data_IF_464652074170
#
_entry.id   IF_464652074170
#
_cell.length_a   1.000
_cell.length_b   1.000
_cell.length_c   1.000
_cell.angle_alpha   90.00
_cell.angle_beta   90.00
_cell.angle_gamma   90.00
#
_symmetry.space_group_name_H-M   'P 1'
#
loop_
_entity.id
_entity.type
_entity.pdbx_description
1 polymer ?
2 non-polymer ?
3 non-polymer ?
4 non-polymer ?
5 water ?
#
# COMPACT_ATOMS: atom_id res chain seq x y z
N UNK A 1 -3.03 -27.04 -4.43
CA UNK A 1 -3.86 -25.90 -4.92
C UNK A 1 -4.90 -25.58 -3.89
N UNK A 2 -5.31 -24.34 -3.92
CA UNK A 2 -6.31 -23.86 -3.03
C UNK A 2 -7.38 -23.09 -3.81
N UNK A 3 -8.52 -22.92 -3.20
CA UNK A 3 -9.71 -22.42 -3.89
C UNK A 3 -9.97 -20.93 -3.74
N UNK A 4 -9.20 -20.27 -2.90
CA UNK A 4 -9.35 -18.86 -2.65
C UNK A 4 -7.97 -18.18 -2.78
N UNK A 5 -7.98 -16.87 -3.03
CA UNK A 5 -6.77 -16.14 -3.33
C UNK A 5 -5.82 -16.15 -2.16
N UNK A 6 -6.29 -15.82 -0.98
CA UNK A 6 -5.39 -15.76 0.17
C UNK A 6 -4.77 -17.10 0.49
N UNK A 7 -5.59 -18.12 0.47
CA UNK A 7 -5.07 -19.49 0.76
C UNK A 7 -4.07 -19.92 -0.29
N UNK A 8 -4.34 -19.59 -1.57
CA UNK A 8 -3.42 -19.95 -2.62
C UNK A 8 -2.10 -19.23 -2.47
N UNK A 9 -2.13 -17.96 -2.13
CA UNK A 9 -0.90 -17.22 -1.84
C UNK A 9 -0.13 -17.80 -0.67
N UNK A 10 -0.87 -18.23 0.34
CA UNK A 10 -0.24 -18.74 1.57
C UNK A 10 0.55 -20.02 1.35
N UNK A 11 0.27 -20.76 0.29
CA UNK A 11 1.05 -21.95 -0.01
C UNK A 11 2.53 -21.63 -0.18
N UNK A 12 2.83 -20.41 -0.64
CA UNK A 12 4.22 -19.96 -0.79
C UNK A 12 4.58 -18.91 0.25
N UNK A 13 3.84 -18.84 1.35
CA UNK A 13 4.16 -17.91 2.42
C UNK A 13 3.75 -16.48 2.15
N UNK A 14 2.97 -16.26 1.09
CA UNK A 14 2.54 -14.92 0.72
C UNK A 14 1.11 -14.67 1.15
N UNK A 15 0.69 -13.44 1.02
CA UNK A 15 -0.69 -13.04 1.25
C UNK A 15 -1.34 -12.54 -0.04
N UNK A 16 -2.67 -12.53 -0.05
CA UNK A 16 -3.44 -11.83 -1.06
C UNK A 16 -4.47 -10.98 -0.32
N UNK A 17 -4.36 -9.68 -0.49
CA UNK A 17 -5.13 -8.73 0.29
C UNK A 17 -6.05 -7.87 -0.53
N UNK A 18 -6.84 -7.07 0.19
CA UNK A 18 -7.67 -6.04 -0.41
C UNK A 18 -7.67 -4.81 0.47
N UNK A 19 -8.16 -3.72 -0.09
CA UNK A 19 -8.58 -2.54 0.61
C UNK A 19 -10.00 -2.76 1.11
N UNK A 20 -10.25 -2.41 2.35
CA UNK A 20 -11.56 -2.49 2.99
C UNK A 20 -11.99 -1.09 3.38
N UNK A 21 -13.25 -0.77 3.07
CA UNK A 21 -13.87 0.51 3.41
C UNK A 21 -14.94 0.25 4.47
N UNK A 22 -14.86 1.02 5.55
CA UNK A 22 -15.83 0.88 6.64
C UNK A 22 -17.26 1.09 6.21
N UNK A 23 -17.49 1.98 5.26
CA UNK A 23 -18.86 2.27 4.81
C UNK A 23 -19.48 1.12 4.08
N UNK A 24 -18.70 0.09 3.69
CA UNK A 24 -19.20 -1.06 2.94
C UNK A 24 -19.40 -2.27 3.87
N UNK A 25 -19.10 -2.12 5.16
CA UNK A 25 -19.09 -3.28 6.06
C UNK A 25 -20.48 -3.70 6.48
N UNK A 26 -21.52 -3.01 6.03
CA UNK A 26 -22.88 -3.48 6.18
C UNK A 26 -23.42 -4.20 4.94
N UNK A 27 -22.59 -4.36 3.89
CA UNK A 27 -22.98 -5.02 2.66
C UNK A 27 -22.58 -6.47 2.75
N UNK A 28 -23.56 -7.37 2.83
CA UNK A 28 -23.32 -8.77 3.06
C UNK A 28 -22.55 -9.47 1.95
N UNK A 29 -22.75 -9.02 0.72
CA UNK A 29 -21.98 -9.58 -0.40
C UNK A 29 -20.52 -9.20 -0.26
N UNK A 30 -20.29 -7.94 0.04
CA UNK A 30 -18.93 -7.43 0.24
C UNK A 30 -18.23 -8.15 1.36
N UNK A 31 -18.86 -8.22 2.54
CA UNK A 31 -18.16 -8.79 3.66
C UNK A 31 -17.90 -10.27 3.49
N UNK A 32 -18.81 -11.00 2.85
CA UNK A 32 -18.64 -12.43 2.70
C UNK A 32 -17.60 -12.77 1.64
N UNK A 33 -17.59 -12.06 0.51
CA UNK A 33 -16.58 -12.32 -0.51
C UNK A 33 -15.21 -11.89 0.00
N UNK A 34 -15.13 -10.70 0.59
CA UNK A 34 -13.86 -10.25 1.11
C UNK A 34 -13.35 -11.17 2.20
N UNK A 35 -14.27 -11.61 3.07
CA UNK A 35 -13.89 -12.54 4.12
C UNK A 35 -13.30 -13.83 3.61
N UNK A 36 -13.95 -14.36 2.58
CA UNK A 36 -13.56 -15.65 1.98
C UNK A 36 -12.21 -15.55 1.28
N UNK A 37 -11.97 -14.46 0.56
CA UNK A 37 -10.91 -14.45 -0.45
C UNK A 37 -9.56 -13.88 0.00
N UNK A 38 -9.53 -13.03 1.01
CA UNK A 38 -8.32 -12.26 1.33
C UNK A 38 -7.83 -12.56 2.71
N UNK A 39 -6.50 -12.59 2.88
CA UNK A 39 -5.89 -12.79 4.21
C UNK A 39 -5.07 -11.60 4.67
N UNK A 40 -5.26 -10.45 4.01
CA UNK A 40 -4.59 -9.21 4.37
C UNK A 40 -5.54 -8.07 4.04
N UNK A 41 -5.59 -7.06 4.90
CA UNK A 41 -6.47 -5.92 4.76
C UNK A 41 -5.66 -4.65 4.88
N UNK A 42 -5.99 -3.69 4.02
CA UNK A 42 -5.54 -2.30 4.15
C UNK A 42 -6.81 -1.48 4.35
N UNK A 43 -6.85 -0.52 5.27
CA UNK A 43 -8.01 0.38 5.33
C UNK A 43 -7.92 1.33 4.14
N UNK A 44 -9.01 1.47 3.40
CA UNK A 44 -8.98 2.31 2.19
C UNK A 44 -8.76 3.79 2.54
N UNK A 45 -9.33 4.24 3.66
CA UNK A 45 -9.23 5.65 4.05
C UNK A 45 -9.06 5.86 5.54
N UNK A 46 -9.45 4.89 6.37
CA UNK A 46 -9.69 5.14 7.78
C UNK A 46 -8.44 5.31 8.63
N UNK A 47 -7.30 4.90 8.11
CA UNK A 47 -6.03 5.05 8.81
C UNK A 47 -5.20 6.20 8.28
N UNK A 48 -5.75 6.99 7.38
CA UNK A 48 -5.08 8.18 6.86
C UNK A 48 -5.05 9.31 7.89
N UNK A 49 -4.35 10.39 7.57
CA UNK A 49 -4.07 11.41 8.58
C UNK A 49 -5.32 12.10 9.02
N UNK A 50 -6.14 12.50 8.05
CA UNK A 50 -7.38 13.21 8.36
C UNK A 50 -8.37 12.39 9.17
N UNK A 51 -8.44 11.10 8.90
CA UNK A 51 -9.39 10.23 9.56
C UNK A 51 -8.96 9.96 10.98
N UNK A 52 -7.65 9.78 11.22
CA UNK A 52 -7.16 9.42 12.53
C UNK A 52 -6.88 10.59 13.45
N UNK A 53 -6.54 11.76 12.92
CA UNK A 53 -6.20 12.90 13.76
C UNK A 53 -6.93 14.13 13.19
N UNK A 54 -8.26 14.18 13.37
CA UNK A 54 -9.05 15.23 12.72
C UNK A 54 -8.76 16.63 13.26
N UNK A 55 -8.27 16.74 14.51
CA UNK A 55 -7.74 18.00 15.08
C UNK A 55 -6.41 17.67 15.67
N UNK A 56 -5.48 18.61 15.68
CA UNK A 56 -4.17 18.32 16.20
C UNK A 56 -4.29 17.85 17.63
N UNK A 57 -3.66 16.72 17.94
CA UNK A 57 -3.64 16.15 19.25
C UNK A 57 -4.87 15.38 19.64
N UNK A 58 -5.88 15.35 18.78
CA UNK A 58 -7.18 14.72 19.08
C UNK A 58 -7.41 13.56 18.10
N UNK A 59 -7.05 12.37 18.53
CA UNK A 59 -7.19 11.19 17.68
C UNK A 59 -8.60 10.65 17.70
N UNK A 60 -8.98 10.05 16.58
CA UNK A 60 -10.25 9.36 16.44
C UNK A 60 -10.00 8.09 15.66
N UNK A 61 -9.95 6.98 16.38
CA UNK A 61 -9.69 5.68 15.78
C UNK A 61 -10.97 4.91 15.55
N UNK A 62 -12.14 5.54 15.62
CA UNK A 62 -13.36 4.75 15.52
C UNK A 62 -13.48 4.00 14.19
N UNK A 63 -13.33 4.69 13.07
CA UNK A 63 -13.42 3.99 11.78
C UNK A 63 -12.25 3.08 11.49
N UNK A 64 -11.06 3.50 11.91
CA UNK A 64 -9.89 2.69 11.75
C UNK A 64 -10.04 1.38 12.50
N UNK A 65 -10.50 1.46 13.73
CA UNK A 65 -10.68 0.25 14.54
C UNK A 65 -11.78 -0.63 13.99
N UNK A 66 -12.80 -0.03 13.39
CA UNK A 66 -13.81 -0.88 12.75
C UNK A 66 -13.19 -1.74 11.67
N UNK A 67 -12.33 -1.17 10.84
CA UNK A 67 -11.66 -1.93 9.80
C UNK A 67 -10.68 -2.93 10.40
N UNK A 68 -9.85 -2.48 11.33
CA UNK A 68 -8.88 -3.34 11.98
C UNK A 68 -9.57 -4.56 12.62
N UNK A 69 -10.60 -4.28 13.40
CA UNK A 69 -11.29 -5.35 14.11
C UNK A 69 -11.96 -6.28 13.13
N UNK A 70 -12.57 -5.78 12.05
CA UNK A 70 -13.14 -6.66 11.04
C UNK A 70 -12.08 -7.58 10.48
N UNK A 71 -10.90 -7.03 10.17
CA UNK A 71 -9.83 -7.83 9.65
C UNK A 71 -9.42 -8.94 10.60
N UNK A 72 -9.14 -8.60 11.83
CA UNK A 72 -8.63 -9.63 12.74
C UNK A 72 -9.73 -10.64 13.07
N UNK A 73 -10.97 -10.19 13.21
CA UNK A 73 -12.08 -11.14 13.44
C UNK A 73 -12.25 -12.11 12.32
N UNK A 74 -11.85 -11.72 11.11
CA UNK A 74 -11.96 -12.53 9.92
C UNK A 74 -10.65 -13.15 9.51
N UNK A 75 -9.68 -13.18 10.41
CA UNK A 75 -8.46 -13.91 10.16
C UNK A 75 -7.45 -13.27 9.25
N UNK A 76 -7.49 -11.95 9.08
CA UNK A 76 -6.54 -11.25 8.24
C UNK A 76 -5.55 -10.46 9.07
N UNK A 77 -4.35 -10.31 8.52
CA UNK A 77 -3.43 -9.30 9.00
C UNK A 77 -3.77 -7.95 8.37
N UNK A 78 -3.08 -6.91 8.83
CA UNK A 78 -3.37 -5.55 8.42
C UNK A 78 -2.11 -4.81 8.03
N UNK A 79 -2.18 -4.16 6.87
CA UNK A 79 -1.21 -3.15 6.47
C UNK A 79 -1.74 -1.80 6.89
N UNK A 80 -0.95 -1.03 7.64
CA UNK A 80 -1.35 0.30 8.03
C UNK A 80 -1.04 1.30 6.94
N UNK A 81 -2.02 2.13 6.61
CA UNK A 81 -1.91 3.06 5.46
C UNK A 81 -2.61 4.35 5.82
N UNK A 82 -1.95 5.52 5.90
CA UNK A 82 -0.52 5.81 5.66
C UNK A 82 -0.20 6.99 6.58
N UNK A 83 1.03 7.08 7.07
CA UNK A 83 1.34 7.99 8.17
C UNK A 83 1.76 9.41 7.79
N UNK A 84 2.38 9.59 6.64
CA UNK A 84 2.94 10.87 6.24
C UNK A 84 2.78 10.99 4.74
N UNK A 85 2.01 11.97 4.29
CA UNK A 85 1.56 12.04 2.90
C UNK A 85 1.06 13.44 2.66
N UNK A 86 1.24 13.93 1.43
CA UNK A 86 0.74 15.25 1.04
C UNK A 86 -0.76 15.28 0.92
N UNK A 87 -1.41 14.13 0.65
CA UNK A 87 -2.82 14.05 0.34
C UNK A 87 -3.65 13.64 1.54
N UNK A 88 -4.91 14.06 1.51
CA UNK A 88 -5.84 13.73 2.58
C UNK A 88 -5.30 14.19 3.92
N UNK A 89 -4.60 15.35 3.94
CA UNK A 89 -4.26 15.96 5.21
C UNK A 89 -5.46 16.71 5.75
N UNK A 90 -5.67 16.69 7.05
CA UNK A 90 -6.67 17.56 7.64
C UNK A 90 -6.24 19.01 7.50
N UNK A 91 -7.21 19.91 7.48
CA UNK A 91 -6.91 21.34 7.33
C UNK A 91 -5.86 21.84 8.29
N UNK A 92 -5.89 21.40 9.56
CA UNK A 92 -4.97 21.91 10.54
C UNK A 92 -3.55 21.64 10.14
N UNK A 93 -3.28 20.49 9.52
CA UNK A 93 -1.93 20.11 9.11
C UNK A 93 -1.55 20.85 7.82
N UNK A 94 -2.50 21.08 6.93
CA UNK A 94 -2.21 21.84 5.73
C UNK A 94 -1.68 23.23 6.08
N UNK A 95 -2.11 23.78 7.20
CA UNK A 95 -1.71 25.11 7.65
C UNK A 95 -0.32 25.15 8.26
N UNK A 96 0.31 24.01 8.49
CA UNK A 96 1.64 23.96 9.14
C UNK A 96 2.73 23.86 8.11
N UNK A 97 3.88 24.42 8.46
CA UNK A 97 5.08 24.37 7.65
C UNK A 97 6.28 24.22 8.55
N UNK A 98 7.41 23.91 7.94
CA UNK A 98 8.68 23.96 8.63
C UNK A 98 8.69 23.13 9.89
N UNK A 99 9.31 23.67 10.94
CA UNK A 99 9.47 22.97 12.19
C UNK A 99 8.17 22.59 12.89
N UNK A 100 7.17 23.42 12.75
CA UNK A 100 5.87 23.09 13.38
C UNK A 100 5.26 21.88 12.68
N UNK A 101 5.31 21.87 11.35
CA UNK A 101 4.85 20.71 10.60
C UNK A 101 5.66 19.49 10.98
N UNK A 102 6.97 19.63 11.10
CA UNK A 102 7.81 18.49 11.42
C UNK A 102 7.35 17.88 12.75
N UNK A 103 7.14 18.71 13.75
CA UNK A 103 6.69 18.19 15.05
C UNK A 103 5.36 17.50 14.91
N UNK A 104 4.44 18.10 14.16
CA UNK A 104 3.10 17.50 13.98
C UNK A 104 3.19 16.16 13.24
N UNK A 105 4.07 16.09 12.24
CA UNK A 105 4.27 14.86 11.48
C UNK A 105 4.74 13.74 12.39
N UNK A 106 5.74 14.06 13.22
CA UNK A 106 6.30 13.14 14.20
C UNK A 106 5.25 12.71 15.21
N UNK A 107 4.52 13.68 15.75
CA UNK A 107 3.49 13.36 16.74
C UNK A 107 2.42 12.46 16.13
N UNK A 108 2.05 12.72 14.87
CA UNK A 108 1.03 11.90 14.23
C UNK A 108 1.50 10.46 14.09
N UNK A 109 2.73 10.27 13.59
CA UNK A 109 3.32 8.94 13.49
C UNK A 109 3.27 8.24 14.84
N UNK A 110 3.77 8.92 15.87
CA UNK A 110 3.87 8.31 17.18
C UNK A 110 2.49 7.92 17.72
N UNK A 111 1.49 8.78 17.57
CA UNK A 111 0.20 8.50 18.13
C UNK A 111 -0.52 7.38 17.43
N UNK A 112 -0.48 7.34 16.12
CA UNK A 112 -1.15 6.28 15.38
C UNK A 112 -0.45 4.95 15.60
N UNK A 113 0.87 4.93 15.48
CA UNK A 113 1.60 3.67 15.66
C UNK A 113 1.45 3.15 17.07
N UNK A 114 1.40 4.03 18.08
CA UNK A 114 1.21 3.56 19.46
C UNK A 114 -0.12 2.85 19.59
N UNK A 115 -1.15 3.37 18.95
CA UNK A 115 -2.48 2.79 19.07
C UNK A 115 -2.50 1.36 18.57
N UNK A 116 -1.68 1.07 17.56
CA UNK A 116 -1.63 -0.24 16.92
C UNK A 116 -0.33 -1.00 17.20
N UNK A 117 0.41 -0.64 18.24
CA UNK A 117 1.75 -1.18 18.41
C UNK A 117 1.72 -2.69 18.49
N UNK A 118 2.53 -3.34 17.66
CA UNK A 118 2.61 -4.78 17.65
C UNK A 118 1.52 -5.48 16.88
N UNK A 119 0.59 -4.73 16.29
CA UNK A 119 -0.59 -5.28 15.66
C UNK A 119 -0.59 -5.17 14.14
N UNK A 120 0.37 -4.48 13.57
CA UNK A 120 0.39 -4.11 12.14
C UNK A 120 1.65 -4.68 11.51
N UNK A 121 1.50 -5.53 10.50
CA UNK A 121 2.66 -6.19 9.95
C UNK A 121 3.53 -5.24 9.12
N UNK A 122 2.89 -4.32 8.40
CA UNK A 122 3.55 -3.37 7.53
C UNK A 122 2.86 -2.04 7.67
N UNK A 123 3.65 -0.96 7.77
CA UNK A 123 3.13 0.40 7.67
C UNK A 123 3.64 1.05 6.41
N UNK A 124 2.75 1.70 5.66
CA UNK A 124 3.15 2.68 4.63
C UNK A 124 3.45 3.96 5.41
N UNK A 125 4.71 4.11 5.79
CA UNK A 125 5.12 5.23 6.62
C UNK A 125 5.02 6.53 5.83
N UNK A 126 5.53 6.50 4.61
CA UNK A 126 5.52 7.63 3.69
C UNK A 126 4.93 7.19 2.37
N UNK A 127 4.07 8.03 1.80
CA UNK A 127 3.40 7.78 0.55
C UNK A 127 3.67 8.88 -0.44
N UNK A 128 3.97 8.51 -1.67
CA UNK A 128 3.90 9.43 -2.83
C UNK A 128 4.80 10.65 -2.73
N UNK A 129 6.05 10.45 -2.36
CA UNK A 129 6.95 11.58 -2.21
C UNK A 129 7.60 12.02 -3.49
N UNK A 130 7.52 11.27 -4.60
CA UNK A 130 8.15 11.69 -5.87
C UNK A 130 7.16 12.31 -6.83
N UNK A 131 7.67 13.26 -7.60
CA UNK A 131 6.95 13.83 -8.72
C UNK A 131 6.87 12.85 -9.88
N UNK A 132 5.84 13.00 -10.69
CA UNK A 132 5.74 12.32 -11.97
C UNK A 132 6.58 13.06 -13.01
N UNK A 133 6.82 12.39 -14.10
CA UNK A 133 7.57 12.91 -15.23
C UNK A 133 9.03 12.51 -15.19
N UNK A 134 9.84 13.26 -15.92
CA UNK A 134 11.22 12.88 -16.20
C UNK A 134 12.23 13.38 -15.18
N UNK A 135 11.83 14.24 -14.24
CA UNK A 135 12.83 14.86 -13.40
C UNK A 135 13.35 14.00 -12.27
N UNK A 136 12.52 13.10 -11.75
CA UNK A 136 12.88 12.43 -10.53
C UNK A 136 12.90 13.31 -9.32
N UNK A 137 12.29 14.49 -9.40
CA UNK A 137 12.26 15.37 -8.24
C UNK A 137 11.29 14.88 -7.21
N UNK A 138 11.46 15.39 -6.00
CA UNK A 138 10.41 15.24 -4.97
C UNK A 138 9.19 16.05 -5.36
N UNK A 139 8.01 15.51 -5.06
CA UNK A 139 6.77 16.22 -5.15
C UNK A 139 6.78 17.41 -4.23
N UNK A 140 6.20 18.51 -4.71
CA UNK A 140 6.02 19.67 -3.86
C UNK A 140 4.89 19.47 -2.87
N UNK A 141 5.15 19.73 -1.61
CA UNK A 141 4.16 19.65 -0.55
C UNK A 141 4.72 20.37 0.66
N UNK A 142 3.87 20.66 1.64
CA UNK A 142 4.36 21.23 2.89
C UNK A 142 5.43 20.35 3.51
N UNK A 143 5.24 19.03 3.47
CA UNK A 143 6.19 18.08 3.98
C UNK A 143 7.54 18.21 3.27
N UNK A 144 7.57 18.18 1.94
CA UNK A 144 8.82 18.32 1.25
C UNK A 144 9.48 19.67 1.50
N UNK A 145 8.68 20.73 1.58
CA UNK A 145 9.22 22.06 1.83
C UNK A 145 9.85 22.16 3.22
N UNK A 146 9.51 21.28 4.13
CA UNK A 146 10.11 21.26 5.45
C UNK A 146 11.56 20.76 5.44
N UNK A 147 11.97 20.11 4.36
CA UNK A 147 13.33 19.64 4.18
C UNK A 147 13.36 18.30 3.49
N UNK A 148 14.45 18.04 2.77
CA UNK A 148 14.63 16.77 2.11
C UNK A 148 14.60 15.59 3.07
N UNK A 149 14.98 15.83 4.32
CA UNK A 149 15.03 14.81 5.36
C UNK A 149 13.67 14.42 5.91
N UNK A 150 12.57 14.98 5.42
CA UNK A 150 11.28 14.63 6.03
C UNK A 150 11.01 13.15 6.01
N UNK A 151 11.37 12.52 4.90
CA UNK A 151 11.09 11.10 4.70
C UNK A 151 11.91 10.26 5.69
N UNK A 152 13.23 10.50 5.75
CA UNK A 152 14.05 9.79 6.71
C UNK A 152 13.61 10.01 8.14
N UNK A 153 13.20 11.23 8.49
CA UNK A 153 12.73 11.49 9.85
C UNK A 153 11.48 10.68 10.13
N UNK A 154 10.56 10.60 9.17
CA UNK A 154 9.38 9.79 9.35
C UNK A 154 9.74 8.32 9.62
N UNK A 155 10.66 7.76 8.85
CA UNK A 155 11.09 6.40 9.07
C UNK A 155 11.77 6.20 10.42
N UNK A 156 12.68 7.09 10.80
CA UNK A 156 13.33 6.94 12.08
C UNK A 156 12.31 7.02 13.21
N UNK A 157 11.34 7.92 13.09
CA UNK A 157 10.28 8.00 14.07
C UNK A 157 9.50 6.69 14.17
N UNK A 158 9.13 6.17 13.02
CA UNK A 158 8.36 4.93 12.98
C UNK A 158 9.10 3.74 13.58
N UNK A 159 10.40 3.62 13.31
CA UNK A 159 11.18 2.52 13.83
C UNK A 159 11.15 2.54 15.35
N UNK A 160 11.31 3.72 15.93
CA UNK A 160 11.30 3.86 17.39
C UNK A 160 9.92 3.59 17.94
N UNK A 161 8.88 3.98 17.23
CA UNK A 161 7.54 3.86 17.76
C UNK A 161 7.06 2.42 17.81
N UNK A 162 7.40 1.64 16.79
CA UNK A 162 7.03 0.22 16.77
C UNK A 162 8.10 -0.60 16.05
N UNK A 163 9.09 -1.06 16.82
CA UNK A 163 10.17 -1.81 16.20
C UNK A 163 9.75 -3.14 15.56
N UNK A 164 8.53 -3.59 15.81
CA UNK A 164 8.01 -4.85 15.26
C UNK A 164 7.43 -4.72 13.86
N UNK A 165 7.14 -3.50 13.43
CA UNK A 165 6.49 -3.29 12.15
C UNK A 165 7.51 -3.22 11.03
N UNK A 166 7.18 -3.77 9.88
CA UNK A 166 7.96 -3.51 8.68
C UNK A 166 7.59 -2.14 8.16
N UNK A 167 8.57 -1.31 7.89
CA UNK A 167 8.37 0.07 7.50
C UNK A 167 8.52 0.17 5.98
N UNK A 168 7.44 0.56 5.33
CA UNK A 168 7.41 0.66 3.88
C UNK A 168 7.31 2.10 3.38
N UNK A 169 7.95 2.33 2.24
CA UNK A 169 7.77 3.51 1.39
C UNK A 169 6.87 3.08 0.23
N UNK A 170 5.79 3.80 -0.03
CA UNK A 170 4.78 3.41 -1.03
C UNK A 170 4.66 4.49 -2.09
N UNK A 171 4.50 4.11 -3.35
CA UNK A 171 4.35 5.09 -4.43
C UNK A 171 3.77 4.41 -5.66
N UNK A 172 3.37 5.22 -6.64
CA UNK A 172 2.85 4.77 -7.92
C UNK A 172 3.73 5.27 -9.04
N UNK A 173 3.56 4.69 -10.23
CA UNK A 173 4.37 5.04 -11.37
C UNK A 173 5.86 4.77 -11.10
N UNK A 174 6.12 3.77 -10.26
CA UNK A 174 7.47 3.34 -9.90
C UNK A 174 7.67 1.87 -10.20
N UNK A 175 6.86 1.31 -11.10
CA UNK A 175 6.91 -0.10 -11.45
C UNK A 175 7.78 -0.40 -12.66
N UNK A 176 7.85 0.56 -13.60
CA UNK A 176 8.59 0.38 -14.84
C UNK A 176 10.02 0.76 -14.60
N UNK A 177 10.92 -0.21 -14.74
CA UNK A 177 12.33 -0.02 -14.41
C UNK A 177 12.95 1.19 -15.17
N UNK A 178 12.47 1.47 -16.37
CA UNK A 178 13.05 2.53 -17.20
C UNK A 178 12.56 3.92 -16.85
N UNK A 179 11.54 4.07 -16.02
CA UNK A 179 11.02 5.40 -15.73
C UNK A 179 11.89 6.15 -14.75
N UNK A 180 11.94 7.46 -14.93
CA UNK A 180 12.71 8.30 -14.03
C UNK A 180 12.23 8.23 -12.61
N UNK A 181 10.93 8.14 -12.40
CA UNK A 181 10.38 8.11 -11.04
C UNK A 181 10.84 6.85 -10.32
N UNK A 182 10.82 5.73 -11.00
CA UNK A 182 11.31 4.46 -10.46
C UNK A 182 12.75 4.58 -10.02
N UNK A 183 13.56 5.21 -10.89
CA UNK A 183 14.96 5.42 -10.59
C UNK A 183 15.19 6.36 -9.41
N UNK A 184 14.34 7.36 -9.30
CA UNK A 184 14.43 8.27 -8.13
C UNK A 184 14.17 7.50 -6.83
N UNK A 185 13.14 6.67 -6.84
CA UNK A 185 12.82 5.88 -5.66
C UNK A 185 13.95 4.89 -5.35
N UNK A 186 14.53 4.29 -6.40
CA UNK A 186 15.62 3.36 -6.23
C UNK A 186 16.82 4.04 -5.56
N UNK A 187 17.17 5.21 -6.08
CA UNK A 187 18.28 5.94 -5.52
C UNK A 187 18.02 6.32 -4.05
N UNK A 188 16.78 6.69 -3.70
CA UNK A 188 16.45 6.99 -2.32
C UNK A 188 16.65 5.80 -1.43
N UNK A 189 16.08 4.66 -1.81
CA UNK A 189 16.17 3.49 -0.94
C UNK A 189 17.63 3.07 -0.76
N UNK A 190 18.38 3.11 -1.85
CA UNK A 190 19.79 2.82 -1.77
C UNK A 190 20.51 3.77 -0.80
N UNK A 191 20.25 5.06 -0.93
CA UNK A 191 20.83 6.08 -0.05
C UNK A 191 20.46 5.80 1.41
N UNK A 192 19.18 5.52 1.65
CA UNK A 192 18.73 5.24 3.00
C UNK A 192 19.48 4.06 3.59
N UNK A 193 19.58 2.99 2.83
CA UNK A 193 20.29 1.81 3.34
C UNK A 193 21.71 2.16 3.68
N UNK A 194 22.36 2.92 2.80
CA UNK A 194 23.77 3.33 3.00
C UNK A 194 24.00 4.24 4.19
N UNK A 195 22.97 4.92 4.65
CA UNK A 195 23.11 5.89 5.75
C UNK A 195 22.43 5.39 7.01
N UNK A 196 21.91 4.16 7.01
CA UNK A 196 21.33 3.64 8.22
C UNK A 196 19.92 4.08 8.50
N UNK A 197 19.23 4.64 7.51
CA UNK A 197 17.85 5.05 7.68
C UNK A 197 17.03 3.76 7.67
N UNK A 198 16.20 3.54 8.69
CA UNK A 198 15.47 2.27 8.78
C UNK A 198 14.36 2.21 7.77
N UNK A 199 14.47 1.34 6.80
CA UNK A 199 13.42 1.11 5.80
C UNK A 199 13.49 -0.37 5.49
N UNK A 200 12.32 -1.02 5.50
CA UNK A 200 12.27 -2.46 5.39
C UNK A 200 11.59 -2.93 4.11
N UNK A 201 10.84 -2.07 3.44
CA UNK A 201 9.95 -2.51 2.38
C UNK A 201 9.65 -1.36 1.47
N UNK A 202 9.39 -1.71 0.21
CA UNK A 202 8.88 -0.79 -0.78
C UNK A 202 7.54 -1.33 -1.31
N UNK A 203 6.56 -0.44 -1.31
CA UNK A 203 5.23 -0.70 -1.83
C UNK A 203 5.09 -0.12 -3.21
N UNK A 204 4.71 -0.95 -4.15
CA UNK A 204 4.41 -0.60 -5.52
C UNK A 204 2.91 -0.57 -5.66
N UNK A 205 2.33 0.62 -5.74
CA UNK A 205 0.89 0.70 -5.76
C UNK A 205 0.29 -0.11 -6.90
N UNK A 206 0.93 -0.09 -8.08
CA UNK A 206 0.51 -0.93 -9.19
C UNK A 206 -0.86 -0.58 -9.70
N UNK A 207 -1.12 0.71 -9.87
CA UNK A 207 -2.32 1.19 -10.56
C UNK A 207 -2.04 1.28 -12.05
N UNK A 208 -2.18 0.16 -12.74
CA UNK A 208 -1.81 0.07 -14.16
C UNK A 208 -2.94 0.48 -15.05
N UNK A 209 -2.64 1.27 -16.06
CA UNK A 209 -3.65 1.75 -17.00
C UNK A 209 -2.98 2.17 -18.29
N UNK A 210 -3.73 2.67 -19.25
CA UNK A 210 -3.16 2.93 -20.55
C UNK A 210 -2.03 3.95 -20.51
N UNK A 211 -2.13 4.95 -19.64
CA UNK A 211 -1.07 5.93 -19.52
C UNK A 211 0.14 5.46 -18.75
N UNK A 212 -0.05 4.49 -17.86
CA UNK A 212 0.99 3.94 -17.01
C UNK A 212 0.88 2.43 -17.05
N UNK A 213 1.25 1.84 -18.18
CA UNK A 213 0.95 0.45 -18.40
C UNK A 213 1.92 -0.49 -17.71
N UNK A 214 1.46 -1.69 -17.39
CA UNK A 214 2.31 -2.75 -16.96
C UNK A 214 3.38 -3.02 -18.02
N UNK A 215 4.58 -3.37 -17.56
CA UNK A 215 5.69 -3.80 -18.40
C UNK A 215 6.27 -5.05 -17.78
N UNK A 216 6.73 -6.00 -18.59
CA UNK A 216 7.41 -7.16 -18.05
C UNK A 216 8.59 -6.82 -17.16
N UNK A 217 9.18 -5.66 -17.36
CA UNK A 217 10.30 -5.23 -16.55
C UNK A 217 9.94 -4.90 -15.11
N UNK A 218 8.65 -5.02 -14.76
CA UNK A 218 8.27 -4.94 -13.34
C UNK A 218 9.05 -5.96 -12.54
N UNK A 219 9.27 -7.14 -13.10
CA UNK A 219 9.99 -8.16 -12.39
C UNK A 219 11.41 -7.71 -12.10
N UNK A 220 12.03 -7.03 -13.05
CA UNK A 220 13.36 -6.45 -12.87
C UNK A 220 13.35 -5.38 -11.78
N UNK A 221 12.33 -4.53 -11.76
CA UNK A 221 12.19 -3.56 -10.68
C UNK A 221 12.15 -4.26 -9.34
N UNK A 222 11.29 -5.25 -9.22
CA UNK A 222 11.14 -5.96 -7.96
C UNK A 222 12.47 -6.60 -7.54
N UNK A 223 13.14 -7.26 -8.47
CA UNK A 223 14.42 -7.90 -8.17
C UNK A 223 15.43 -6.88 -7.71
N UNK A 224 15.49 -5.74 -8.37
CA UNK A 224 16.52 -4.76 -8.06
C UNK A 224 16.30 -4.12 -6.72
N UNK A 225 15.05 -3.84 -6.35
CA UNK A 225 14.78 -3.33 -5.01
C UNK A 225 15.07 -4.43 -3.97
N UNK A 226 14.70 -5.67 -4.24
CA UNK A 226 14.98 -6.77 -3.31
C UNK A 226 16.47 -6.83 -3.01
N UNK A 227 17.28 -6.58 -4.04
CA UNK A 227 18.75 -6.64 -3.91
C UNK A 227 19.32 -5.55 -3.05
N UNK A 228 18.54 -4.49 -2.77
CA UNK A 228 18.93 -3.44 -1.81
C UNK A 228 18.72 -3.87 -0.35
N UNK A 229 18.11 -5.03 -0.13
CA UNK A 229 17.82 -5.43 1.22
C UNK A 229 16.50 -4.99 1.79
N UNK A 230 15.52 -4.77 0.91
CA UNK A 230 14.16 -4.50 1.34
C UNK A 230 13.24 -5.56 0.77
N UNK A 231 12.19 -5.83 1.52
CA UNK A 231 11.07 -6.56 0.94
C UNK A 231 10.31 -5.69 -0.04
N UNK A 232 9.53 -6.32 -0.91
CA UNK A 232 8.69 -5.60 -1.87
C UNK A 232 7.27 -6.08 -1.75
N UNK A 233 6.33 -5.21 -1.98
CA UNK A 233 4.93 -5.58 -1.91
C UNK A 233 4.20 -4.87 -3.01
N UNK A 234 3.21 -5.55 -3.59
CA UNK A 234 2.28 -4.94 -4.55
C UNK A 234 1.09 -4.47 -3.69
N UNK A 235 0.86 -3.17 -3.55
CA UNK A 235 0.02 -2.66 -2.47
C UNK A 235 -1.39 -2.22 -2.87
N UNK A 236 -1.61 -1.85 -4.12
CA UNK A 236 -2.88 -1.26 -4.51
C UNK A 236 -3.26 -1.66 -5.92
N UNK A 237 -3.02 -2.91 -6.27
CA UNK A 237 -3.17 -3.35 -7.63
C UNK A 237 -4.59 -3.15 -8.13
N UNK A 238 -4.67 -2.57 -9.32
CA UNK A 238 -5.86 -2.56 -10.14
C UNK A 238 -5.36 -2.32 -11.57
N UNK A 239 -6.12 -2.78 -12.55
CA UNK A 239 -5.66 -2.75 -13.93
C UNK A 239 -6.84 -2.37 -14.80
N UNK A 240 -6.72 -1.26 -15.53
CA UNK A 240 -7.81 -0.78 -16.37
C UNK A 240 -8.29 -1.88 -17.29
N UNK A 241 -9.57 -2.18 -17.26
CA UNK A 241 -10.19 -3.25 -18.05
C UNK A 241 -10.02 -4.67 -17.50
N UNK A 242 -9.27 -4.82 -16.41
CA UNK A 242 -8.97 -6.11 -15.78
C UNK A 242 -8.63 -7.22 -16.78
N UNK A 243 -7.66 -6.97 -17.65
CA UNK A 243 -7.23 -8.01 -18.56
C UNK A 243 -6.63 -9.18 -17.78
N UNK A 244 -7.08 -10.39 -18.06
CA UNK A 244 -6.62 -11.56 -17.35
C UNK A 244 -5.13 -11.80 -17.52
N UNK A 245 -4.64 -11.61 -18.73
CA UNK A 245 -3.23 -11.84 -19.01
C UNK A 245 -2.35 -10.92 -18.14
N UNK A 246 -2.68 -9.63 -18.08
CA UNK A 246 -1.86 -8.70 -17.30
C UNK A 246 -1.91 -9.05 -15.82
N UNK A 247 -3.09 -9.41 -15.34
CA UNK A 247 -3.20 -9.83 -13.93
C UNK A 247 -2.35 -11.04 -13.63
N UNK A 248 -2.34 -12.03 -14.53
CA UNK A 248 -1.47 -13.19 -14.34
C UNK A 248 -0.02 -12.76 -14.36
N UNK A 249 0.34 -11.85 -15.27
CA UNK A 249 1.72 -11.43 -15.36
C UNK A 249 2.21 -10.80 -14.08
N UNK A 250 1.42 -9.91 -13.52
CA UNK A 250 1.81 -9.27 -12.25
C UNK A 250 1.95 -10.31 -11.15
N UNK A 251 1.01 -11.22 -11.08
CA UNK A 251 1.04 -12.25 -10.05
C UNK A 251 2.30 -13.07 -10.17
N UNK A 252 2.63 -13.49 -11.39
CA UNK A 252 3.83 -14.29 -11.60
C UNK A 252 5.11 -13.50 -11.31
N UNK A 253 5.12 -12.19 -11.50
CA UNK A 253 6.29 -11.40 -11.13
C UNK A 253 6.52 -11.42 -9.62
N UNK A 254 5.46 -11.33 -8.85
CA UNK A 254 5.59 -11.46 -7.39
C UNK A 254 6.07 -12.85 -7.00
N UNK A 255 5.51 -13.87 -7.61
CA UNK A 255 5.88 -15.25 -7.27
C UNK A 255 7.32 -15.55 -7.62
N UNK A 256 7.89 -14.81 -8.58
CA UNK A 256 9.24 -15.04 -9.02
C UNK A 256 10.27 -14.37 -8.16
N UNK A 257 9.87 -13.53 -7.22
CA UNK A 257 10.77 -12.73 -6.40
C UNK A 257 10.63 -13.09 -4.94
N UNK A 258 11.67 -13.69 -4.37
CA UNK A 258 11.52 -14.24 -3.04
C UNK A 258 11.14 -13.20 -1.98
N UNK A 259 11.59 -11.98 -2.15
CA UNK A 259 11.24 -10.91 -1.21
C UNK A 259 9.91 -10.22 -1.48
N UNK A 260 9.15 -10.72 -2.46
CA UNK A 260 7.80 -10.16 -2.67
C UNK A 260 6.81 -10.78 -1.68
N UNK A 261 6.35 -9.96 -0.75
CA UNK A 261 5.55 -10.40 0.38
C UNK A 261 4.16 -10.87 -0.01
N UNK A 262 3.61 -10.29 -1.05
CA UNK A 262 2.24 -10.55 -1.44
C UNK A 262 1.70 -9.43 -2.26
N UNK A 263 0.41 -9.55 -2.55
CA UNK A 263 -0.32 -8.65 -3.42
C UNK A 263 -1.62 -8.24 -2.73
N UNK A 264 -1.88 -6.94 -2.73
CA UNK A 264 -3.17 -6.35 -2.33
C UNK A 264 -3.77 -5.75 -3.60
N UNK A 265 -5.04 -6.08 -3.87
CA UNK A 265 -5.81 -5.36 -4.89
C UNK A 265 -6.61 -4.26 -4.23
N UNK A 266 -6.79 -3.16 -4.93
CA UNK A 266 -7.37 -1.98 -4.34
C UNK A 266 -8.90 -1.99 -4.39
N UNK A 267 -9.47 -3.00 -3.73
CA UNK A 267 -10.90 -3.16 -3.64
C UNK A 267 -11.37 -4.55 -4.00
N UNK A 268 -12.67 -4.77 -3.79
CA UNK A 268 -13.25 -6.09 -3.94
C UNK A 268 -13.95 -6.22 -5.32
N UNK A 269 -15.14 -5.63 -5.45
CA UNK A 269 -15.87 -5.62 -6.72
C UNK A 269 -15.49 -4.41 -7.53
N UNK A 270 -15.72 -4.46 -8.83
CA UNK A 270 -15.47 -3.29 -9.65
C UNK A 270 -16.22 -2.09 -9.08
N UNK A 271 -17.46 -2.29 -8.62
CA UNK A 271 -18.29 -1.23 -8.10
C UNK A 271 -17.75 -0.66 -6.79
N UNK A 272 -16.82 -1.32 -6.12
CA UNK A 272 -16.15 -0.78 -4.93
C UNK A 272 -14.92 0.05 -5.27
N UNK A 273 -14.50 0.07 -6.51
CA UNK A 273 -13.25 0.70 -6.89
C UNK A 273 -13.36 2.20 -6.93
N UNK A 274 -12.25 2.84 -6.49
CA UNK A 274 -12.09 4.27 -6.68
C UNK A 274 -12.08 4.68 -8.15
N UNK A 275 -11.89 3.71 -9.03
CA UNK A 275 -11.90 3.89 -10.48
C UNK A 275 -12.85 2.87 -11.10
N UNK A 276 -14.07 2.81 -10.56
CA UNK A 276 -15.03 1.80 -10.98
C UNK A 276 -15.33 1.87 -12.50
N UNK A 277 -15.27 3.05 -13.08
CA UNK A 277 -15.51 3.19 -14.52
C UNK A 277 -14.51 2.43 -15.38
N UNK A 278 -13.34 2.12 -14.82
CA UNK A 278 -12.30 1.37 -15.49
C UNK A 278 -12.38 -0.15 -15.25
N UNK A 279 -13.44 -0.59 -14.57
CA UNK A 279 -13.71 -1.99 -14.21
C UNK A 279 -12.44 -2.76 -13.94
N UNK A 280 -11.68 -2.38 -12.92
CA UNK A 280 -10.27 -2.77 -12.88
C UNK A 280 -9.92 -3.85 -11.86
N UNK A 281 -10.94 -4.50 -11.28
CA UNK A 281 -10.76 -5.44 -10.18
C UNK A 281 -11.17 -6.87 -10.60
N UNK A 282 -11.16 -7.77 -9.62
CA UNK A 282 -11.28 -9.21 -9.88
C UNK A 282 -12.68 -9.75 -9.83
N UNK A 283 -13.60 -9.00 -9.24
CA UNK A 283 -15.00 -9.43 -9.07
C UNK A 283 -15.91 -8.44 -9.76
N UNK A 284 -16.94 -8.96 -10.39
CA UNK A 284 -17.97 -8.16 -11.01
C UNK A 284 -18.81 -7.45 -9.97
N UNK A 285 -19.64 -6.52 -10.43
CA UNK A 285 -20.52 -5.76 -9.57
C UNK A 285 -21.43 -6.65 -8.75
N UNK A 286 -21.85 -7.77 -9.34
CA UNK A 286 -22.70 -8.74 -8.65
C UNK A 286 -21.97 -9.77 -7.82
N UNK A 287 -20.67 -9.57 -7.63
CA UNK A 287 -19.90 -10.48 -6.81
C UNK A 287 -19.34 -11.71 -7.49
N UNK A 288 -19.69 -11.91 -8.76
CA UNK A 288 -19.19 -13.06 -9.49
C UNK A 288 -17.72 -12.84 -9.86
N UNK A 289 -16.99 -13.94 -10.08
CA UNK A 289 -15.60 -13.90 -10.46
C UNK A 289 -15.43 -13.52 -11.92
N UNK A 290 -14.48 -12.66 -12.20
CA UNK A 290 -14.11 -12.29 -13.56
C UNK A 290 -13.04 -13.22 -14.10
N UNK A 291 -12.79 -13.13 -15.39
CA UNK A 291 -11.71 -13.89 -15.96
C UNK A 291 -10.40 -13.62 -15.28
N UNK A 292 -10.16 -12.39 -14.87
CA UNK A 292 -8.89 -12.04 -14.20
C UNK A 292 -8.78 -12.78 -12.87
N UNK A 293 -9.87 -13.03 -12.15
CA UNK A 293 -9.81 -13.79 -10.91
C UNK A 293 -9.19 -15.15 -11.16
N UNK A 294 -9.70 -15.84 -12.17
CA UNK A 294 -9.23 -17.20 -12.45
C UNK A 294 -7.78 -17.17 -12.85
N UNK A 295 -7.36 -16.18 -13.61
CA UNK A 295 -5.97 -16.07 -14.04
C UNK A 295 -5.04 -15.87 -12.82
N UNK A 296 -5.44 -15.05 -11.86
CA UNK A 296 -4.66 -14.85 -10.66
C UNK A 296 -4.62 -16.10 -9.81
N UNK A 297 -5.76 -16.71 -9.58
CA UNK A 297 -5.80 -17.92 -8.76
C UNK A 297 -4.94 -19.01 -9.37
N UNK A 298 -5.05 -19.20 -10.69
CA UNK A 298 -4.26 -20.22 -11.37
C UNK A 298 -2.78 -19.94 -11.24
N UNK A 299 -2.39 -18.67 -11.33
CA UNK A 299 -0.98 -18.31 -11.16
C UNK A 299 -0.51 -18.61 -9.74
N UNK A 300 -1.31 -18.25 -8.74
CA UNK A 300 -0.94 -18.54 -7.36
C UNK A 300 -0.82 -20.04 -7.11
N UNK A 301 -1.63 -20.84 -7.77
CA UNK A 301 -1.60 -22.29 -7.68
C UNK A 301 -0.56 -22.98 -8.57
N UNK A 302 0.19 -22.21 -9.34
CA UNK A 302 1.22 -22.75 -10.26
C UNK A 302 0.61 -23.51 -11.40
N UNK A 303 1.24 -24.43 -11.97
#
# INVERSE_FOLDING_TARGET
AESTLGAAAAQSGRYFGTAIASGRLSDSTYTSIAGREFNMVTAENEMKIDATEPQRGQFNFSSADRVYNWAVQNGKQVRGHTLAWHSQQPGWMQSLSGSALRQAMIDHINGVMAHYKGKIVQWDVVNEAFADGSSGARRDSNLQRSGNDWIEVAFRTARAADPSAKLCYNDYNVENWTWAKTQAMYNMVRDFKQRGVPIDCVGFQSHFNSGSPYNSNFRTTLQNFAALGVDVAITELDIQGAPASTYANVTNDCLAVSRCLGITVWGVRDSDSWRSEQTPLLFNNDGSKKAAYTAVLDALNGGDSSEPPADGG
#
